data_IF_109215791643
#
_entry.id   IF_109215791643
#
_cell.length_a   1.000
_cell.length_b   1.000
_cell.length_c   1.000
_cell.angle_alpha   90.00
_cell.angle_beta   90.00
_cell.angle_gamma   90.00
#
_symmetry.space_group_name_H-M   'P 1'
#
loop_
_entity.id
_entity.type
_entity.pdbx_description
1 polymer ?
#
# COMPACT_ATOMS: atom_id res chain seq x y z
N UNK A 1 9.98 27.11 10.02
CA UNK A 1 9.95 25.83 9.22
C UNK A 1 9.61 24.43 9.98
N UNK A 2 10.22 23.91 10.91
CA UNK A 2 9.97 22.69 11.58
C UNK A 2 9.09 22.74 11.95
N UNK A 3 8.14 23.91 12.58
CA UNK A 3 7.11 23.73 13.61
C UNK A 3 5.63 23.71 12.50
N UNK A 4 5.89 23.97 10.89
CA UNK A 4 4.52 23.63 9.99
C UNK A 4 4.69 22.27 9.45
N UNK A 5 5.44 21.66 9.67
CA UNK A 5 6.40 20.14 9.20
C UNK A 5 5.57 19.41 10.78
N UNK A 6 5.94 19.38 11.48
CA UNK A 6 5.25 18.87 12.57
C UNK A 6 3.70 18.80 12.66
N UNK A 7 3.47 19.55 12.40
CA UNK A 7 1.90 19.79 12.57
C UNK A 7 1.07 19.35 11.38
N UNK A 8 1.61 19.30 9.97
CA UNK A 8 1.21 18.89 9.20
C UNK A 8 1.16 17.29 9.19
N UNK A 9 2.14 16.68 9.62
CA UNK A 9 2.26 15.63 10.11
C UNK A 9 1.51 14.83 11.02
N UNK A 10 1.13 15.34 11.84
CA UNK A 10 0.19 15.28 13.45
C UNK A 10 -1.32 15.44 12.69
N UNK A 11 -1.23 16.00 11.39
CA UNK A 11 -2.64 15.86 11.11
C UNK A 11 -2.75 14.99 10.24
N UNK A 12 -1.90 14.27 9.66
CA UNK A 12 -1.62 13.22 8.45
C UNK A 12 -2.39 12.02 9.39
N UNK A 13 -1.52 12.04 10.33
CA UNK A 13 -1.45 10.68 11.62
C UNK A 13 -2.80 10.25 12.12
N UNK A 14 -3.28 11.55 12.53
CA UNK A 14 -4.51 11.28 13.01
C UNK A 14 -5.83 11.79 12.19
N UNK A 15 -5.64 11.77 10.56
CA UNK A 15 -6.54 11.61 10.24
C UNK A 15 -7.05 9.75 9.42
N UNK A 16 -5.71 9.65 9.52
CA UNK A 16 -5.19 8.32 9.03
C UNK A 16 -4.61 6.62 9.99
N UNK A 17 -5.47 7.19 11.48
CA UNK A 17 -5.50 6.11 12.37
C UNK A 17 -4.08 5.88 13.07
N UNK A 18 -3.08 6.97 12.82
CA UNK A 18 -1.87 6.90 13.46
C UNK A 18 -1.33 6.36 12.30
N UNK A 19 -1.65 6.67 11.45
CA UNK A 19 -0.53 6.14 10.06
C UNK A 19 -1.08 4.71 9.81
N UNK A 20 -1.74 4.18 10.06
CA UNK A 20 -2.26 2.77 9.91
C UNK A 20 -2.85 2.44 8.60
N UNK A 21 -3.76 3.52 7.86
CA UNK A 21 -4.21 3.99 6.88
C UNK A 21 -3.73 4.36 5.61
N UNK A 22 -2.47 4.72 5.75
CA UNK A 22 -1.34 5.43 4.63
C UNK A 22 -1.06 3.71 4.33
N UNK A 23 -0.42 3.83 3.03
CA UNK A 23 0.20 3.16 2.15
C UNK A 23 2.07 3.32 2.70
N UNK A 24 2.70 2.66 3.06
CA UNK A 24 3.64 2.36 3.34
C UNK A 24 4.80 3.20 3.19
N UNK A 25 5.12 3.94 1.68
CA UNK A 25 6.02 4.61 1.56
C UNK A 25 5.40 5.99 1.50
N UNK A 26 3.96 6.37 2.05
CA UNK A 26 3.39 7.39 2.10
C UNK A 26 3.95 8.24 4.02
N UNK A 27 3.82 6.67 4.69
CA UNK A 27 4.24 6.72 6.04
C UNK A 27 5.47 7.20 6.21
N UNK A 28 6.41 6.18 5.27
CA UNK A 28 7.77 6.83 5.02
C UNK A 28 8.11 7.98 4.17
N UNK A 29 7.25 8.84 3.80
CA UNK A 29 7.52 10.43 3.25
C UNK A 29 6.91 11.18 4.20
N UNK A 30 6.00 10.61 5.41
CA UNK A 30 6.04 11.55 6.70
C UNK A 30 6.83 11.19 7.72
N UNK A 31 7.53 10.33 8.05
CA UNK A 31 8.86 10.20 8.69
C UNK A 31 9.95 11.14 8.51
N UNK A 32 10.33 10.84 6.96
CA UNK A 32 11.79 11.76 6.23
C UNK A 32 10.89 13.37 6.43
N UNK A 33 9.77 13.53 6.50
CA UNK A 33 9.34 15.00 6.68
C UNK A 33 9.59 15.43 7.78
N UNK A 34 9.17 14.89 8.96
CA UNK A 34 9.62 15.49 10.64
C UNK A 34 11.33 14.88 10.70
N UNK A 35 12.06 14.16 10.12
CA UNK A 35 13.29 14.01 10.68
C UNK A 35 14.35 14.92 9.59
N UNK A 36 13.52 15.57 8.36
CA UNK A 36 14.09 16.82 7.37
C UNK A 36 15.20 16.00 6.67
N UNK A 37 14.32 15.06 5.73
CA UNK A 37 15.48 13.85 4.93
C UNK A 37 14.64 14.47 3.72
N UNK A 38 13.57 15.26 3.24
CA UNK A 38 13.37 15.47 2.14
C UNK A 38 13.54 16.29 1.07
N UNK A 39 13.66 15.63 -0.14
CA UNK A 39 14.17 16.49 -1.09
C UNK A 39 13.20 17.73 -1.35
N UNK A 40 13.58 18.61 -2.82
CA UNK A 40 12.55 19.29 -3.15
C UNK A 40 11.43 18.30 -3.47
N UNK A 41 11.33 17.60 -4.08
CA UNK A 41 10.45 16.73 -4.56
C UNK A 41 9.90 16.45 -3.57
N UNK A 42 10.18 15.72 -2.52
CA UNK A 42 9.58 14.94 -1.42
C UNK A 42 8.86 16.11 -0.55
N UNK A 43 9.36 17.13 -0.34
CA UNK A 43 8.57 18.47 -0.08
C UNK A 43 6.73 18.19 -0.84
N UNK A 44 7.37 18.52 -1.81
CA UNK A 44 6.02 18.65 -3.03
C UNK A 44 4.91 17.87 -2.67
N UNK A 45 5.50 16.17 -2.89
CA UNK A 45 4.85 14.94 -2.35
C UNK A 45 4.18 14.95 -1.03
N UNK A 46 4.88 15.49 -0.16
CA UNK A 46 4.53 15.68 1.58
C UNK A 46 3.47 16.90 1.59
N UNK A 47 3.37 17.24 1.35
CA UNK A 47 2.30 18.72 1.20
C UNK A 47 1.24 18.51 0.28
N UNK A 48 1.23 17.57 -0.81
CA UNK A 48 0.24 17.00 -1.53
C UNK A 48 -0.41 16.07 -0.57
N UNK A 49 0.30 15.16 0.18
CA UNK A 49 -0.45 13.74 0.65
C UNK A 49 -1.25 14.72 2.01
N UNK A 50 -0.72 15.95 2.30
CA UNK A 50 -1.20 16.22 3.52
C UNK A 50 -2.42 16.81 3.19
N UNK A 51 -2.67 17.72 1.84
CA UNK A 51 -3.77 18.34 1.00
C UNK A 51 -4.80 17.07 1.00
N UNK A 52 -4.22 15.56 0.56
CA UNK A 52 -5.57 14.69 0.38
C UNK A 52 -6.06 14.60 1.29
N UNK A 53 -4.88 13.81 2.14
CA UNK A 53 -5.65 13.67 3.99
C UNK A 53 -6.48 14.34 4.45
N UNK A 54 -6.08 15.63 4.79
CA UNK A 54 -6.99 17.02 5.03
C UNK A 54 -8.05 17.04 4.62
N UNK A 55 -8.51 16.96 3.18
CA UNK A 55 -9.63 17.25 2.47
C UNK A 55 -10.26 15.66 2.34
N UNK A 56 -10.15 14.66 2.88
CA UNK A 56 -10.76 12.91 3.37
C UNK A 56 -10.81 12.13 1.87
N UNK A 57 -9.81 12.94 0.95
CA UNK A 57 -9.71 12.36 -0.56
C UNK A 57 -8.67 11.36 -0.70
N UNK A 58 -7.56 11.02 0.40
CA UNK A 58 -6.43 10.16 0.30
C UNK A 58 -7.27 8.77 -0.21
N UNK A 59 -6.96 8.09 -0.92
CA UNK A 59 -6.81 6.54 -0.95
C UNK A 59 -5.38 6.03 -1.21
N UNK A 60 -5.15 5.08 -0.51
CA UNK A 60 -3.74 4.31 -0.48
C UNK A 60 -3.33 3.87 -2.19
N UNK A 61 -2.60 4.34 -2.69
CA UNK A 61 -1.82 3.55 -4.13
C UNK A 61 -2.21 2.17 -3.97
N UNK A 62 -2.19 1.34 -5.61
CA UNK A 62 -2.19 0.27 -5.81
C UNK A 62 -0.78 -0.10 -5.97
N UNK A 63 -1.05 -1.50 -5.22
CA UNK A 63 0.34 -1.55 -4.65
C UNK A 63 1.17 -3.02 -5.55
N UNK A 64 2.24 -1.97 -6.47
CA UNK A 64 2.99 -2.35 -7.56
C UNK A 64 2.02 -1.90 -9.25
N UNK A 65 0.95 -0.80 -8.82
CA UNK A 65 0.40 0.04 -9.80
C UNK A 65 -0.82 -1.12 -9.97
N UNK A 66 -1.41 -2.27 -9.09
CA UNK A 66 -2.33 -3.34 -9.75
C UNK A 66 -3.42 -2.81 -9.19
N UNK A 67 -4.22 -2.83 -9.90
CA UNK A 67 -5.85 -2.17 -9.33
C UNK A 67 -6.40 -3.02 -8.60
N UNK A 68 -6.82 -2.56 -7.36
CA UNK A 68 -7.33 -3.77 -6.07
C UNK A 68 -6.76 -4.61 -5.26
N UNK A 69 -5.31 -4.13 -5.92
CA UNK A 69 -4.00 -4.50 -4.47
C UNK A 69 -3.77 -3.98 -3.66
N UNK A 70 -3.66 -4.43 -2.61
CA UNK A 70 -2.35 -3.20 -1.45
C UNK A 70 -1.56 -3.94 -0.54
N UNK A 71 -1.02 -3.28 0.07
CA UNK A 71 -0.18 -3.69 1.00
C UNK A 71 -0.24 -3.28 1.79
N UNK A 72 -0.18 -3.76 3.39
CA UNK A 72 -0.47 -3.31 4.64
C UNK A 72 1.11 -2.71 5.27
N UNK A 73 1.74 -2.33 6.46
CA UNK A 73 2.79 -2.16 7.24
C UNK A 73 3.21 -3.21 7.26
N UNK A 74 2.62 -4.72 7.25
CA UNK A 74 3.27 -5.71 8.44
C UNK A 74 3.85 -6.68 7.30
N UNK A 75 3.29 -6.28 5.90
CA UNK A 75 3.28 -6.49 4.55
C UNK A 75 2.27 -8.06 4.00
N UNK A 76 1.08 -7.85 4.83
CA UNK A 76 0.27 -8.62 4.03
C UNK A 76 -0.26 -7.76 2.69
N UNK A 77 -0.43 -8.60 1.92
CA UNK A 77 -1.18 -8.15 0.58
C UNK A 77 -2.71 -8.43 0.19
N UNK A 78 -3.49 -7.77 -0.26
CA UNK A 78 -4.97 -7.63 -0.19
C UNK A 78 -5.51 -7.59 -1.55
N UNK A 79 -6.48 -8.26 -1.73
CA UNK A 79 -7.74 -8.26 -3.28
C UNK A 79 -8.68 -7.72 -2.99
N UNK A 80 -9.16 -6.64 -3.10
CA UNK A 80 -10.73 -5.94 -2.86
C UNK A 80 -10.50 -5.75 -1.51
N UNK A 81 -9.96 -5.74 -0.46
CA UNK A 81 -10.03 -6.06 0.82
C UNK A 81 -9.55 -7.06 2.06
N UNK A 82 -9.68 -8.45 0.79
CA UNK A 82 -9.37 -9.55 1.15
C UNK A 82 -8.10 -10.16 1.52
N UNK A 83 -7.21 -10.67 2.54
CA UNK A 83 -5.91 -11.30 2.02
C UNK A 83 -5.72 -12.16 1.33
N UNK A 84 -4.45 -11.73 0.37
CA UNK A 84 -4.15 -13.31 -0.13
C UNK A 84 -2.71 -13.30 -0.47
N UNK A 85 -1.93 -12.76 0.45
CA UNK A 85 -0.56 -13.48 0.32
C UNK A 85 0.00 -12.24 1.52
N UNK A 86 1.61 -12.75 2.25
CA UNK A 86 2.21 -12.03 3.02
C UNK A 86 3.84 -11.71 2.36
N UNK A 87 4.41 -11.02 2.45
CA UNK A 87 5.17 -10.61 1.77
C UNK A 87 6.20 -10.01 2.77
N UNK A 88 7.44 -10.25 2.83
CA UNK A 88 8.67 -9.94 3.93
C UNK A 88 9.51 -8.43 2.78
N UNK A 89 8.78 -7.41 4.11
CA UNK A 89 8.87 -6.08 3.60
C UNK A 89 10.52 -5.88 2.58
N UNK A 90 11.42 -6.25 3.10
CA UNK A 90 12.74 -6.02 2.02
C UNK A 90 12.57 -6.04 0.72
N UNK A 91 11.81 -7.86 0.53
CA UNK A 91 11.32 -8.19 -0.64
C UNK A 91 10.04 -7.38 -1.42
N UNK A 92 8.80 -6.89 -1.04
CA UNK A 92 7.72 -6.99 -1.41
C UNK A 92 7.68 -6.05 -2.18
N UNK A 93 8.93 -4.93 -2.25
CA UNK A 93 9.07 -3.90 -3.34
C UNK A 93 10.34 -4.00 -4.72
N UNK A 94 10.86 -5.49 -4.64
CA UNK A 94 11.41 -5.67 -5.58
C UNK A 94 11.11 -5.92 -6.77
N UNK A 95 11.65 -6.36 -8.12
CA UNK A 95 11.08 -6.88 -9.75
C UNK A 95 10.53 -7.89 -9.30
N UNK A 96 10.74 -8.76 -8.42
CA UNK A 96 10.16 -10.57 -8.72
C UNK A 96 9.26 -10.16 -7.67
N UNK A 97 8.99 -9.42 -6.68
CA UNK A 97 8.14 -8.94 -5.79
C UNK A 97 6.81 -8.66 -6.65
N UNK A 98 6.94 -7.65 -7.59
CA UNK A 98 6.01 -7.19 -8.39
C UNK A 98 6.02 -8.07 -9.68
N UNK A 99 6.66 -8.96 -9.88
CA UNK A 99 6.18 -10.33 -11.27
C UNK A 99 5.24 -11.59 -10.45
N UNK A 100 5.54 -11.78 -8.97
CA UNK A 100 4.71 -12.41 -8.26
C UNK A 100 3.39 -11.43 -7.61
N UNK A 101 3.54 -10.51 -7.71
CA UNK A 101 1.97 -9.59 -7.46
C UNK A 101 1.54 -10.08 -8.77
N UNK A 102 2.06 -9.46 -10.18
CA UNK A 102 1.37 -9.77 -11.28
C UNK A 102 0.51 -11.11 -11.34
N UNK A 103 1.15 -12.46 -11.17
CA UNK A 103 0.54 -13.59 -11.12
C UNK A 103 -0.52 -14.11 -10.20
N UNK A 104 -0.43 -13.02 -8.58
CA UNK A 104 -1.47 -13.32 -7.52
C UNK A 104 -2.25 -12.72 -8.36
N UNK A 105 -2.44 -11.53 -8.95
CA UNK A 105 -3.64 -10.95 -9.91
C UNK A 105 -4.75 -11.93 -10.76
N UNK A 106 -3.76 -12.39 -11.75
CA UNK A 106 -3.73 -13.38 -12.54
C UNK A 106 -5.38 -14.76 -12.14
N UNK A 107 -4.45 -15.02 -10.98
CA UNK A 107 -4.92 -15.94 -10.10
C UNK A 107 -6.55 -15.35 -9.05
N UNK A 108 -6.66 -14.38 -8.69
CA UNK A 108 -7.80 -14.14 -8.34
C UNK A 108 -9.02 -13.46 -9.83
N UNK A 109 -8.30 -13.10 -10.44
CA UNK A 109 -9.20 -12.97 -11.49
C UNK A 109 -9.57 -14.25 -12.13
N UNK A 110 -8.82 -15.58 -12.37
CA UNK A 110 -9.42 -16.82 -12.50
C UNK A 110 -10.51 -17.36 -11.75
N UNK A 111 -10.07 -17.23 -10.38
CA UNK A 111 -10.78 -17.55 -9.07
C UNK A 111 -12.02 -16.64 -9.17
N UNK A 112 -12.20 -15.42 -9.68
CA UNK A 112 -13.42 -14.81 -9.63
C UNK A 112 -14.42 -15.19 -10.78
N UNK A 113 -13.61 -15.10 -11.70
CA UNK A 113 -14.40 -15.74 -12.83
C UNK A 113 -15.04 -17.35 -12.70
N UNK A 114 -14.81 -17.77 -12.05
CA UNK A 114 -15.78 -19.34 -11.92
C UNK A 114 -16.09 -19.05 -10.57
N UNK A 115 -16.64 -17.43 -10.15
CA UNK A 115 -17.13 -17.77 -8.33
C UNK A 115 -16.87 -17.61 -7.59
N UNK A 116 -15.26 -17.99 -7.45
CA UNK A 116 -14.57 -18.46 -6.14
C UNK A 116 -13.98 -17.11 -5.66
N UNK A 117 -14.31 -17.07 -4.27
CA UNK A 117 -13.64 -15.73 -3.70
C UNK A 117 -12.37 -16.09 -3.69
N UNK A 118 -11.18 -15.06 -4.03
CA UNK A 118 -10.05 -14.93 -3.74
C UNK A 118 -9.51 -14.71 -1.78
N UNK A 119 -8.72 -15.52 -1.54
CA UNK A 119 -8.15 -15.40 -0.17
C UNK A 119 -6.90 -16.09 -0.41
N UNK A 120 -6.11 -16.18 1.00
CA UNK A 120 -4.70 -17.18 0.73
C UNK A 120 -5.02 -18.63 0.53
N UNK A 121 -5.80 -19.03 1.08
CA UNK A 121 -6.25 -20.43 0.78
C UNK A 121 -6.42 -20.98 -0.65
N UNK A 122 -7.08 -20.22 -1.28
CA UNK A 122 -7.61 -19.99 -2.74
C UNK A 122 -6.12 -19.86 -3.65
N UNK A 123 -5.69 -18.71 -3.27
CA UNK A 123 -4.92 -18.08 -4.28
C UNK A 123 -3.66 -18.99 -4.34
N UNK A 124 -3.38 -19.68 -3.34
CA UNK A 124 -1.61 -19.43 -2.50
C UNK A 124 -2.25 -21.62 -2.51
N UNK A 125 -2.91 -21.98 -1.27
CA UNK A 125 -2.45 -23.02 -1.06
C UNK A 125 -3.26 -24.33 -2.07
N UNK A 126 -4.21 -23.74 -2.35
CA UNK A 126 -5.13 -24.63 -3.66
C UNK A 126 -5.13 -24.53 -4.82
N UNK A 127 -4.16 -23.76 -5.19
CA UNK A 127 -3.65 -23.38 -6.61
C UNK A 127 -3.35 -24.28 -7.23
N UNK A 128 -4.26 -24.94 -8.55
CA UNK A 128 -3.50 -26.08 -9.55
C UNK A 128 -2.61 -25.26 -10.63
N UNK A 129 -1.41 -25.30 -10.89
CA UNK A 129 -0.71 -25.25 -12.02
C UNK A 129 -1.66 -25.39 -13.23
N UNK A 130 -1.93 -24.62 -14.04
CA UNK A 130 -2.54 -25.47 -15.81
C UNK A 130 -4.13 -24.50 -15.69
N UNK A 131 -4.50 -23.65 -14.92
CA UNK A 131 -6.05 -23.04 -14.59
C UNK A 131 -5.37 -21.79 -15.11
#
# INVERSE_FOLDING_TARGET
MKEDTCDKAIEILQATSDGDKLDPLDLKLVESAVNGFLTAEGIEAFNKLHKTVANGEYKQPWFHGIENMTIDHVGYVYWKGVVIEHYERPWAYSKDAKENAQELKRRCEILESKGISPNITTVIWNWVEGE
#
